data_IF_054969534794
#
_entry.id   IF_054969534794
#
_cell.length_a   1.000
_cell.length_b   1.000
_cell.length_c   1.000
_cell.angle_alpha   90.00
_cell.angle_beta   90.00
_cell.angle_gamma   90.00
#
_symmetry.space_group_name_H-M   'P 1'
#
loop_
_entity.id
_entity.type
_entity.pdbx_description
1 polymer ?
#
# COMPACT_ATOMS: atom_id res chain seq x y z
N UNK A 1 29.64 9.16 5.55
CA UNK A 1 28.21 9.51 5.15
C UNK A 1 27.75 8.10 5.24
N UNK A 2 26.96 7.71 5.89
CA UNK A 2 26.46 6.35 5.86
C UNK A 2 25.63 6.36 5.37
N UNK A 3 25.35 5.48 4.58
CA UNK A 3 24.43 5.52 3.17
C UNK A 3 23.60 4.22 3.71
N UNK A 4 22.50 5.36 4.40
CA UNK A 4 21.20 3.99 4.44
C UNK A 4 20.41 3.82 3.73
N UNK A 5 21.00 3.31 2.65
CA UNK A 5 20.34 2.36 1.63
C UNK A 5 19.00 1.96 2.24
N UNK A 6 18.09 2.55 1.89
CA UNK A 6 16.74 2.01 2.69
C UNK A 6 16.17 0.43 1.90
N UNK A 7 15.86 -0.20 2.75
CA UNK A 7 15.37 -1.56 2.54
C UNK A 7 14.34 -1.97 1.31
N UNK A 8 14.68 -2.53 0.48
CA UNK A 8 13.57 -3.18 -0.66
C UNK A 8 12.86 -4.26 -0.09
N UNK A 9 11.43 -3.85 -0.40
CA UNK A 9 10.01 -4.73 -0.01
C UNK A 9 9.41 -5.19 -1.17
N UNK A 10 9.52 -6.49 -1.38
CA UNK A 10 8.78 -7.01 -2.44
C UNK A 10 7.35 -7.41 -1.83
N UNK A 11 6.55 -6.92 -2.74
CA UNK A 11 5.20 -6.88 -3.23
C UNK A 11 4.25 -7.19 -4.34
N UNK A 12 3.32 -7.70 -4.18
CA UNK A 12 2.17 -7.75 -5.60
C UNK A 12 1.39 -7.16 -5.41
N UNK A 13 0.86 -6.76 -6.28
CA UNK A 13 -0.10 -5.84 -6.67
C UNK A 13 -1.40 -6.86 -7.88
N UNK A 14 -2.75 -6.70 -7.90
CA UNK A 14 -3.31 -6.80 -9.12
C UNK A 14 -2.97 -5.57 -10.07
N UNK A 15 -3.29 -6.15 -11.21
CA UNK A 15 -2.98 -5.24 -11.97
C UNK A 15 -3.71 -3.92 -11.81
N UNK A 16 -5.14 -3.79 -11.36
CA UNK A 16 -5.16 -2.63 -11.60
C UNK A 16 -5.11 -1.48 -10.34
N UNK A 17 -4.05 -2.15 -9.88
CA UNK A 17 -3.74 -1.03 -8.82
C UNK A 17 -2.49 -1.06 -9.15
N UNK A 18 -1.57 -1.64 -9.55
CA UNK A 18 0.02 -1.58 -10.04
C UNK A 18 -0.54 -0.50 -11.35
N UNK A 19 -1.20 -0.53 -12.22
CA UNK A 19 -1.45 0.81 -13.11
C UNK A 19 -2.15 2.00 -12.42
N UNK A 20 -2.83 1.99 -11.47
CA UNK A 20 -2.69 3.17 -10.27
C UNK A 20 -1.21 3.63 -9.77
N UNK A 21 -0.58 2.86 -9.31
CA UNK A 21 0.89 3.47 -8.72
C UNK A 21 1.79 3.61 -9.72
N UNK A 22 1.45 3.23 -10.96
CA UNK A 22 2.81 3.39 -12.07
C UNK A 22 2.51 4.30 -12.98
N UNK A 23 1.29 4.82 -12.53
CA UNK A 23 0.79 6.13 -13.29
C UNK A 23 1.00 7.59 -12.11
N UNK A 24 1.56 7.21 -11.20
CA UNK A 24 1.28 8.16 -9.87
C UNK A 24 0.22 8.46 -9.04
N UNK A 25 -0.97 8.05 -9.86
CA UNK A 25 -2.10 8.63 -9.16
C UNK A 25 -2.75 8.39 -8.37
N UNK A 26 -2.32 7.01 -7.37
CA UNK A 26 -2.32 6.13 -6.52
C UNK A 26 -1.05 6.44 -5.24
N UNK A 27 -1.47 7.17 -3.95
CA UNK A 27 -0.04 7.51 -3.19
C UNK A 27 -0.45 6.63 -2.24
N UNK A 28 -1.61 6.25 -1.79
CA UNK A 28 -2.06 4.95 -0.62
C UNK A 28 -2.13 3.95 -0.64
N UNK A 29 -0.84 2.70 -0.22
CA UNK A 29 -1.02 1.79 -0.34
C UNK A 29 -1.48 1.19 0.84
N UNK A 30 -2.81 0.03 0.79
CA UNK A 30 -3.44 -0.61 2.44
C UNK A 30 -2.73 -1.83 1.93
N UNK A 31 -2.08 -2.27 3.45
CA UNK A 31 -1.96 -3.44 3.59
C UNK A 31 -1.98 -3.91 5.03
N UNK A 32 -2.46 -5.07 5.39
CA UNK A 32 -2.18 -5.63 6.70
C UNK A 32 -0.96 -5.28 7.66
N UNK A 33 -0.74 -5.48 8.78
CA UNK A 33 0.24 -5.30 9.35
C UNK A 33 0.64 -6.74 9.51
N UNK A 34 1.02 -7.59 8.63
CA UNK A 34 1.92 -8.76 8.61
C UNK A 34 3.14 -8.63 9.38
N UNK A 35 3.72 -9.72 10.07
CA UNK A 35 5.05 -8.95 10.60
C UNK A 35 6.32 -9.30 9.89
N UNK A 36 6.35 -9.34 8.11
CA UNK A 36 7.34 -8.41 6.96
C UNK A 36 7.26 -7.28 6.87
N UNK A 37 5.90 -7.04 7.47
CA UNK A 37 5.68 -5.40 7.20
C UNK A 37 6.04 -4.11 8.59
N UNK A 38 6.33 -5.00 9.91
CA UNK A 38 5.88 -4.24 10.82
C UNK A 38 7.64 -3.39 11.20
N UNK A 39 8.60 -3.34 10.38
CA UNK A 39 9.57 -2.45 10.50
C UNK A 39 9.80 -1.58 9.17
N UNK A 40 8.41 -1.67 8.43
CA UNK A 40 8.53 -0.85 7.11
C UNK A 40 8.32 0.52 7.85
N UNK A 41 9.63 1.79 7.21
CA UNK A 41 9.65 2.64 7.47
C UNK A 41 9.59 4.05 6.42
N UNK A 42 9.22 5.25 6.97
CA UNK A 42 9.81 6.29 5.68
C UNK A 42 11.26 6.38 5.25
N UNK A 43 11.79 6.03 4.61
CA UNK A 43 13.31 5.87 3.61
C UNK A 43 13.09 4.79 2.75
N UNK A 44 12.52 3.77 3.60
CA UNK A 44 12.93 2.13 2.45
C UNK A 44 11.90 2.30 1.35
N UNK A 45 11.66 1.42 0.46
CA UNK A 45 11.40 1.33 -0.98
C UNK A 45 10.38 0.19 -1.18
N UNK A 46 9.89 0.27 -1.78
CA UNK A 46 8.32 -0.87 -2.40
C UNK A 46 8.64 -1.04 -4.01
N UNK A 47 9.48 -2.51 -4.50
CA UNK A 47 9.07 -2.93 -5.49
C UNK A 47 7.90 -3.83 -5.65
N UNK A 48 6.90 -3.23 -6.40
CA UNK A 48 5.55 -3.77 -6.80
C UNK A 48 6.28 -4.45 -8.21
N UNK A 49 5.28 -5.89 -8.01
CA UNK A 49 5.21 -6.63 -9.39
C UNK A 49 3.75 -7.03 -9.19
N UNK A 50 3.29 -7.55 -10.66
CA UNK A 50 2.41 -8.05 -10.84
C UNK A 50 2.52 -9.79 -11.14
N UNK A 51 1.57 -10.75 -10.25
CA UNK A 51 2.04 -12.03 -10.19
C UNK A 51 2.00 -12.81 -12.19
N UNK A 52 3.12 -13.26 -11.99
CA UNK A 52 3.07 -14.08 -14.10
C UNK A 52 3.60 -13.33 -14.89
N UNK A 53 4.47 -12.35 -14.49
CA UNK A 53 4.56 -10.92 -15.78
C UNK A 53 6.06 -10.40 -15.13
N UNK A 54 6.95 -9.99 -15.66
CA UNK A 54 8.31 -9.12 -15.69
C UNK A 54 8.21 -8.22 -15.31
N UNK A 55 6.77 -7.80 -15.14
CA UNK A 55 6.16 -6.15 -15.04
C UNK A 55 6.54 -5.42 -13.60
N UNK A 56 7.80 -4.75 -12.92
CA UNK A 56 7.51 -3.91 -12.23
C UNK A 56 7.98 -2.77 -11.59
N UNK A 57 7.12 -1.67 -10.59
CA UNK A 57 7.37 -0.74 -10.37
C UNK A 57 7.98 -0.25 -8.95
N UNK A 58 8.93 0.96 -9.33
CA UNK A 58 9.43 0.77 -7.70
C UNK A 58 8.54 2.46 -7.06
N UNK A 59 8.61 2.47 -6.02
CA UNK A 59 8.29 3.68 -4.67
C UNK A 59 9.30 3.89 -4.01
N UNK A 60 8.84 4.91 -3.15
CA UNK A 60 9.48 4.95 -2.20
C UNK A 60 8.35 5.42 -1.34
N UNK A 61 8.74 5.00 -0.47
CA UNK A 61 8.20 5.23 1.59
C UNK A 61 8.12 6.42 2.23
N UNK A 62 7.21 7.54 2.01
CA UNK A 62 7.27 9.00 2.26
C UNK A 62 6.82 8.53 4.01
N UNK A 63 5.74 7.89 4.24
CA UNK A 63 5.21 7.37 5.41
C UNK A 63 4.56 5.97 6.03
N UNK A 64 4.21 5.82 6.89
CA UNK A 64 3.60 4.45 7.63
C UNK A 64 2.79 5.28 8.65
N UNK A 65 1.63 4.99 8.21
CA UNK A 65 0.42 4.73 9.83
C UNK A 65 -0.32 3.77 10.03
N UNK A 66 -0.57 3.40 11.06
CA UNK A 66 -1.32 2.46 11.85
C UNK A 66 -2.37 2.81 12.00
N UNK A 67 -3.75 1.81 11.09
CA UNK A 67 -5.08 2.20 11.84
C UNK A 67 -5.53 0.84 12.67
N UNK A 68 -6.85 0.67 13.17
CA UNK A 68 -7.39 -0.09 14.24
C UNK A 68 -7.80 -1.33 12.82
N UNK A 69 -8.28 -0.73 11.89
CA UNK A 69 -9.27 -0.86 10.75
C UNK A 69 -9.50 -0.25 9.64
N UNK A 70 -9.59 -0.89 8.47
CA UNK A 70 -10.22 -0.52 7.19
C UNK A 70 -11.23 1.23 6.87
N UNK A 71 -11.83 0.62 8.13
CA UNK A 71 -13.03 1.90 7.90
C UNK A 71 -12.51 3.67 8.26
N UNK A 72 -11.40 2.91 9.28
CA UNK A 72 -10.56 4.10 10.38
C UNK A 72 -9.20 4.96 9.28
N UNK A 73 -9.19 3.83 8.40
CA UNK A 73 -7.85 4.01 7.35
C UNK A 73 -8.52 4.67 6.12
N UNK A 74 -9.23 4.68 5.77
CA UNK A 74 -10.08 5.15 4.93
C UNK A 74 -10.71 6.55 5.18
N UNK A 75 -11.15 6.87 6.10
CA UNK A 75 -11.46 7.92 6.85
C UNK A 75 -10.66 9.04 7.73
N UNK A 76 -9.17 8.30 7.98
CA UNK A 76 -7.69 9.13 7.78
C UNK A 76 -7.34 9.46 6.43
N UNK A 77 -7.46 8.86 6.12
CA UNK A 77 -6.11 8.92 4.71
C UNK A 77 -7.24 9.63 3.46
N UNK A 78 -8.49 9.41 3.55
CA UNK A 78 -9.01 9.78 2.32
C UNK A 78 -9.06 8.92 1.16
N UNK A 79 -10.80 8.61 0.86
CA UNK A 79 -10.81 7.57 -0.39
C UNK A 79 -9.97 8.02 -1.73
N UNK A 80 -9.80 8.87 -2.11
CA UNK A 80 -9.18 9.74 -2.75
C UNK A 80 -7.59 9.13 -3.03
N UNK A 81 -7.03 9.19 -2.23
CA UNK A 81 -5.62 8.78 -2.38
C UNK A 81 -5.54 7.33 -1.98
N UNK A 82 -6.24 6.52 -1.61
CA UNK A 82 -6.50 5.08 -1.66
C UNK A 82 -7.09 4.65 -2.95
N UNK A 83 -7.72 4.71 -3.55
CA UNK A 83 -8.56 4.54 -4.84
C UNK A 83 -8.79 5.51 -5.21
N UNK A 84 -8.83 6.74 -6.22
CA UNK A 84 -9.39 7.91 -6.92
C UNK A 84 -10.15 7.10 -7.80
N UNK A 85 -10.34 5.99 -8.51
CA UNK A 85 -11.44 5.76 -9.51
C UNK A 85 -12.88 5.00 -8.21
N UNK A 86 -12.85 4.53 -7.09
CA UNK A 86 -14.04 3.69 -6.79
C UNK A 86 -14.04 4.69 -5.55
N UNK A 87 -15.77 4.49 -5.62
CA UNK A 87 -16.21 4.92 -3.75
C UNK A 87 -15.79 4.36 -2.79
N UNK A 88 -16.05 5.00 -1.65
CA UNK A 88 -15.25 4.56 -0.45
C UNK A 88 -15.80 3.30 0.01
N UNK A 89 -17.32 2.52 -0.17
CA UNK A 89 -18.12 1.93 0.88
C UNK A 89 -17.35 0.58 -0.68
N UNK A 90 -17.17 0.61 -2.21
CA UNK A 90 -16.74 0.22 -2.86
C UNK A 90 -15.07 -0.48 -2.37
N UNK A 91 -14.33 0.45 -2.25
CA UNK A 91 -13.24 0.35 -1.82
C UNK A 91 -13.02 -0.78 -0.30
N UNK A 92 -13.84 -0.81 0.21
CA UNK A 92 -14.37 -0.64 1.63
C UNK A 92 -14.46 -2.48 1.63
N UNK A 93 -15.28 -2.45 0.46
CA UNK A 93 -15.63 -4.42 0.25
C UNK A 93 -14.49 -4.62 -0.71
N UNK A 94 -14.28 -4.01 -1.37
CA UNK A 94 -12.40 -4.65 -2.19
C UNK A 94 -11.27 -5.02 -1.88
N UNK A 95 -11.12 -4.22 -0.62
CA UNK A 95 -10.38 -4.60 0.08
C UNK A 95 -10.41 -5.37 1.14
N UNK A 96 -11.60 -5.52 1.71
CA UNK A 96 -12.09 -6.96 3.06
C UNK A 96 -12.23 -7.85 1.94
N UNK A 97 -12.78 -8.57 0.84
CA UNK A 97 -12.79 -9.32 -0.79
C UNK A 97 -10.97 -9.79 -0.31
N UNK A 98 -9.68 -9.22 -0.11
CA UNK A 98 -8.29 -9.10 -0.33
C UNK A 98 -8.01 -9.82 0.86
N UNK A 99 -8.31 -9.21 2.13
CA UNK A 99 -8.40 -9.26 3.63
C UNK A 99 -9.34 -9.43 4.27
N UNK A 100 -10.07 -10.77 4.92
CA UNK A 100 -10.45 -11.07 5.21
C UNK A 100 -10.93 -10.54 6.99
N UNK A 101 -12.11 -10.70 7.84
CA UNK A 101 -11.80 -9.96 9.23
C UNK A 101 -10.63 -10.53 9.94
N UNK A 102 -10.17 -12.02 9.87
CA UNK A 102 -8.81 -12.59 10.31
C UNK A 102 -7.40 -11.84 10.15
N UNK A 103 -7.77 -10.99 8.65
CA UNK A 103 -6.32 -10.31 8.54
C UNK A 103 -6.35 -9.03 9.18
N UNK A 104 -7.65 -8.59 8.92
CA UNK A 104 -7.68 -7.11 9.38
C UNK A 104 -7.55 -6.78 10.88
N UNK A 105 -7.70 -7.94 11.91
CA UNK A 105 -7.57 -8.06 12.52
C UNK A 105 -6.44 -7.83 13.37
N UNK A 106 -5.35 -8.27 12.44
CA UNK A 106 -3.69 -7.85 12.40
C UNK A 106 -3.30 -5.89 12.47
N UNK A 107 -4.54 -5.24 12.11
CA UNK A 107 -4.14 -3.76 12.38
C UNK A 107 -4.16 -3.86 10.70
N UNK A 108 -4.92 -2.46 9.97
CA UNK A 108 -4.32 -1.90 9.04
C UNK A 108 -3.41 -0.71 8.98
N UNK A 109 -2.64 -0.96 7.52
CA UNK A 109 -1.13 0.28 7.33
C UNK A 109 -1.39 0.92 5.81
N UNK A 110 -1.88 2.06 6.18
CA UNK A 110 -1.62 2.90 5.25
C UNK A 110 0.03 3.40 5.03
N UNK A 111 0.26 2.87 3.81
CA UNK A 111 1.75 3.31 3.12
C UNK A 111 1.68 4.11 2.25
N UNK A 112 2.21 5.36 2.75
CA UNK A 112 2.13 6.79 1.78
C UNK A 112 3.40 6.46 0.63
N UNK A 113 3.13 6.60 -0.23
CA UNK A 113 4.13 5.91 -1.75
C UNK A 113 4.20 7.06 -2.96
N UNK A 114 5.19 7.50 -3.34
CA UNK A 114 5.50 8.13 -4.27
C UNK A 114 6.27 7.42 -5.13
N UNK A 115 5.97 7.60 -6.27
CA UNK A 115 6.77 7.06 -7.94
C UNK A 115 8.29 6.80 -7.74
N UNK A 116 9.11 6.31 -7.86
CA UNK A 116 10.75 6.59 -8.07
C UNK A 116 10.52 7.02 -9.22
N UNK A 117 11.61 8.24 -9.33
CA UNK A 117 11.64 9.13 -11.03
C UNK A 117 13.16 8.54 -11.15
#
# INVERSE_FOLDING_TARGET
MSDTTGRVRELNLYRQYFDLVASGTKTIEVRVKYPNLADLAAGDSIRFRIKGTDETCEVNVTRVTEYPDFEALLDGEGPASVNPTAPRDEQLTNIRKIYPPEKEALGALAIQIELSS
#
